data_IF_472877338123
#
_entry.id   IF_472877338123
#
_cell.length_a   1.000
_cell.length_b   1.000
_cell.length_c   1.000
_cell.angle_alpha   90.00
_cell.angle_beta   90.00
_cell.angle_gamma   90.00
#
_symmetry.space_group_name_H-M   'P 1'
#
loop_
_entity.id
_entity.type
_entity.pdbx_description
1 polymer ?
#
# COMPACT_ATOMS: atom_id res chain seq x y z
N UNK A 1 7.27 -1.21 -18.45
CA UNK A 1 6.18 -1.39 -19.28
C UNK A 1 5.33 -0.37 -18.41
N UNK A 2 4.38 0.26 -18.92
CA UNK A 2 3.75 1.37 -18.82
C UNK A 2 2.54 0.73 -18.36
N UNK A 3 2.48 -0.08 -17.19
CA UNK A 3 0.95 -0.06 -17.05
C UNK A 3 0.02 1.28 -16.47
N UNK A 4 -1.45 1.04 -17.92
CA UNK A 4 -1.50 2.23 -17.61
C UNK A 4 -1.93 2.35 -15.88
N UNK A 5 -2.67 4.15 -15.37
CA UNK A 5 -2.30 4.53 -14.50
C UNK A 5 -3.52 3.27 -13.21
N UNK A 6 -5.06 3.01 -14.10
CA UNK A 6 -5.54 2.54 -13.45
C UNK A 6 -5.39 0.99 -13.30
N UNK A 7 -4.83 0.40 -14.01
CA UNK A 7 -4.35 -0.99 -13.39
C UNK A 7 -3.26 -0.76 -12.33
N UNK A 8 -2.40 0.02 -11.55
CA UNK A 8 -1.84 0.26 -10.48
C UNK A 8 -2.35 0.18 -9.96
N UNK A 9 -3.52 1.02 -10.02
CA UNK A 9 -4.41 1.13 -8.62
C UNK A 9 -5.31 0.28 -8.33
N UNK A 10 -5.57 -0.63 -9.67
CA UNK A 10 -6.26 -1.74 -9.13
C UNK A 10 -5.90 -2.75 -8.60
N UNK A 11 -4.20 -3.04 -8.77
CA UNK A 11 -3.54 -3.75 -7.85
C UNK A 11 -3.04 -3.36 -6.22
N UNK A 12 -2.98 -2.30 -6.28
CA UNK A 12 -3.36 -1.47 -4.99
C UNK A 12 -4.21 -2.23 -3.58
N UNK A 13 -5.20 -1.72 -4.89
CA UNK A 13 -6.79 -1.89 -4.14
C UNK A 13 -6.95 -3.52 -3.74
N UNK A 14 -6.14 -4.36 -4.69
CA UNK A 14 -6.26 -5.89 -4.42
C UNK A 14 -5.18 -6.32 -3.09
N UNK A 15 -3.85 -5.43 -3.23
CA UNK A 15 -3.45 -5.34 -1.90
C UNK A 15 -4.02 -5.36 -0.73
N UNK A 16 -4.30 -3.83 -0.66
CA UNK A 16 -4.95 -3.48 0.32
C UNK A 16 -6.24 -4.22 0.63
N UNK A 17 -7.06 -4.86 0.21
CA UNK A 17 -8.28 -6.22 0.42
C UNK A 17 -7.50 -7.69 0.57
N UNK A 18 -6.57 -7.99 0.07
CA UNK A 18 -6.14 -9.17 0.22
C UNK A 18 -5.12 -9.53 1.21
N UNK A 19 -4.43 -8.54 1.37
CA UNK A 19 -3.24 -8.91 2.78
C UNK A 19 -3.62 -8.66 3.82
N UNK A 20 -4.65 -7.84 4.19
CA UNK A 20 -4.78 -7.80 5.80
C UNK A 20 -5.34 -9.07 6.01
N UNK A 21 -6.68 -9.50 5.25
CA UNK A 21 -7.11 -11.06 5.49
C UNK A 21 -6.32 -12.22 5.43
N UNK A 22 -5.22 -12.46 5.12
CA UNK A 22 -4.04 -13.27 5.43
C UNK A 22 -3.74 -13.01 6.06
N UNK A 23 -2.98 -11.97 6.49
CA UNK A 23 -2.24 -11.83 7.60
C UNK A 23 -3.61 -11.78 9.05
N UNK A 24 -4.29 -11.47 9.05
CA UNK A 24 -5.37 -11.54 10.29
C UNK A 24 -5.64 -13.64 10.12
N UNK A 25 -5.74 -14.15 9.07
CA UNK A 25 -5.35 -15.19 9.35
C UNK A 25 -4.33 -16.07 9.99
N UNK A 26 -3.44 -15.47 9.82
CA UNK A 26 -2.02 -15.72 10.79
C UNK A 26 -1.73 -15.18 11.86
N UNK A 27 -2.74 -14.61 12.16
CA UNK A 27 -2.50 -14.09 13.83
C UNK A 27 -1.86 -12.74 13.84
N UNK A 28 -1.40 -12.35 12.94
CA UNK A 28 -1.00 -11.03 12.57
C UNK A 28 -1.18 -9.78 12.52
N UNK A 29 -1.06 -8.24 12.88
CA UNK A 29 -1.68 -7.09 12.45
C UNK A 29 -1.51 -6.77 11.16
N UNK A 30 -3.06 -7.06 10.43
CA UNK A 30 -3.35 -6.46 8.87
C UNK A 30 -2.20 -5.54 8.14
N UNK A 31 -1.82 -4.43 9.04
CA UNK A 31 -0.93 -3.27 8.72
C UNK A 31 0.34 -3.86 8.30
N UNK A 32 1.01 -4.87 9.66
CA UNK A 32 2.03 -5.04 8.95
C UNK A 32 2.39 -6.32 7.82
N UNK A 33 0.93 -6.70 7.14
CA UNK A 33 0.81 -7.60 6.07
C UNK A 33 1.31 -6.38 4.67
N UNK A 34 0.86 -5.31 4.96
CA UNK A 34 0.34 -4.20 4.45
C UNK A 34 2.03 -3.60 3.99
N UNK A 35 2.59 -3.39 4.85
CA UNK A 35 3.94 -2.86 5.53
C UNK A 35 5.16 -3.83 4.81
N UNK A 36 4.85 -5.07 5.00
CA UNK A 36 5.66 -5.86 3.77
C UNK A 36 5.29 -6.02 2.13
N UNK A 37 3.94 -6.21 2.27
CA UNK A 37 3.99 -5.87 0.92
C UNK A 37 4.36 -5.09 0.20
N UNK A 38 4.53 -3.94 0.78
CA UNK A 38 5.16 -2.60 0.53
C UNK A 38 6.62 -2.49 0.01
N UNK A 39 7.44 -3.11 1.11
CA UNK A 39 8.79 -3.38 0.96
C UNK A 39 8.97 -4.40 -0.10
N UNK A 40 8.00 -5.90 -0.26
CA UNK A 40 8.26 -6.82 -1.23
C UNK A 40 8.00 -6.35 -2.94
N UNK A 41 6.76 -5.27 -2.82
CA UNK A 41 6.31 -5.08 -4.03
C UNK A 41 6.99 -3.78 -4.62
N UNK A 42 8.22 -3.16 -3.74
CA UNK A 42 8.33 -1.34 -3.78
C UNK A 42 9.47 -2.14 -4.68
N UNK A 43 10.12 -0.33 -4.17
CA UNK A 43 11.24 -0.90 -5.70
C UNK A 43 12.70 -1.52 -4.87
N UNK A 44 13.03 -1.82 -4.05
CA UNK A 44 13.85 -2.77 -3.11
C UNK A 44 13.64 -4.08 -3.82
N UNK A 45 12.66 -4.50 -4.00
CA UNK A 45 11.67 -6.05 -3.73
C UNK A 45 11.45 -6.00 -5.49
N UNK A 46 10.03 -6.34 -5.76
CA UNK A 46 10.00 -6.65 -7.06
C UNK A 46 9.86 -5.71 -8.13
N UNK A 47 9.87 -4.63 -7.77
CA UNK A 47 9.64 -3.38 -8.92
C UNK A 47 8.67 -3.30 -9.52
N UNK A 48 7.57 -3.81 -8.74
CA UNK A 48 6.00 -3.94 -9.55
C UNK A 48 5.63 -2.96 -8.79
N UNK A 49 5.50 -1.95 -8.12
CA UNK A 49 4.92 -1.12 -7.54
C UNK A 49 6.42 0.28 -7.96
N UNK A 50 5.62 1.26 -8.93
CA UNK A 50 7.17 2.52 -9.24
C UNK A 50 6.36 3.47 -8.22
N UNK A 51 7.48 3.93 -7.60
CA UNK A 51 7.63 5.04 -6.30
C UNK A 51 7.28 6.36 -7.12
N UNK A 52 8.01 6.27 -8.22
CA UNK A 52 7.86 7.81 -9.08
C UNK A 52 6.43 7.79 -9.35
N UNK A 53 5.37 6.98 -9.57
CA UNK A 53 4.03 7.23 -9.77
C UNK A 53 3.32 8.42 -9.42
N UNK A 54 2.40 9.29 -10.26
CA UNK A 54 1.93 10.35 -9.25
C UNK A 54 0.89 9.98 -8.11
N UNK A 55 0.35 9.32 -8.71
CA UNK A 55 -0.52 8.54 -8.03
C UNK A 55 -0.06 7.65 -6.62
N UNK A 56 0.81 7.44 -6.97
CA UNK A 56 1.42 6.69 -5.45
C UNK A 56 1.84 7.71 -4.49
N UNK A 57 1.86 8.88 -5.26
CA UNK A 57 2.81 10.23 -3.96
C UNK A 57 1.63 10.47 -3.69
N UNK A 58 0.52 10.63 -4.43
CA UNK A 58 -0.93 11.28 -4.00
C UNK A 58 -1.60 10.51 -2.78
N UNK A 59 -1.77 9.09 -3.28
CA UNK A 59 -2.09 8.64 -1.98
C UNK A 59 -1.61 8.06 -0.78
N UNK A 60 -0.52 7.73 -1.18
CA UNK A 60 0.81 7.88 0.19
C UNK A 60 0.66 9.16 1.39
N UNK A 61 0.76 10.41 0.50
CA UNK A 61 0.48 11.48 0.90
C UNK A 61 -0.95 11.47 1.54
N UNK A 62 -1.66 11.44 1.10
CA UNK A 62 -3.05 11.31 1.80
C UNK A 62 -3.76 10.65 2.87
N UNK A 63 -3.20 9.48 2.78
CA UNK A 63 -3.12 8.85 3.77
C UNK A 63 -2.11 8.86 4.87
N UNK A 64 -0.90 9.23 4.65
CA UNK A 64 -0.08 9.88 6.04
C UNK A 64 -0.57 11.11 6.76
N UNK A 65 -1.16 11.98 5.99
CA UNK A 65 -1.83 13.38 6.35
C UNK A 65 -3.02 12.66 7.36
N UNK A 66 -3.91 11.72 6.91
CA UNK A 66 -5.16 11.09 7.39
C UNK A 66 -4.51 10.65 8.47
N UNK A 67 -3.52 10.02 9.08
CA UNK A 67 -3.36 8.95 9.67
C UNK A 67 -2.70 10.01 10.86
N UNK A 68 -2.03 10.92 10.54
CA UNK A 68 -0.99 12.18 11.29
C UNK A 68 -2.49 12.57 12.30
N UNK A 69 -3.50 12.99 11.64
CA UNK A 69 -4.59 13.89 11.62
C UNK A 69 -5.42 12.64 12.89
N UNK A 70 -5.46 11.79 12.53
CA UNK A 70 -6.05 10.62 13.14
C UNK A 70 -5.88 10.79 15.26
N UNK A 71 -4.13 10.29 14.87
CA UNK A 71 -3.25 10.31 15.45
C UNK A 71 -3.29 11.35 16.81
N UNK A 72 -3.41 12.63 16.19
CA UNK A 72 -3.84 13.86 16.95
C UNK A 72 -5.24 14.26 17.16
N UNK A 73 -5.88 13.08 16.91
CA UNK A 73 -7.52 13.91 17.19
C UNK A 73 -8.07 12.99 18.49
N UNK A 74 -6.76 11.61 18.96
CA UNK A 74 -6.76 10.59 20.09
C UNK A 74 -6.21 11.52 21.09
#
# INVERSE_FOLDING_TARGET
MHLEPIVSFAILLAIILIVPLIFERLKLPGILGLLLTGVLLGPNGLQVLDNDSETMRLLSGIGLVYLLFMAGLE
#
